data_IF_584164279869
#
_entry.id   IF_584164279869
#
_cell.length_a   1.000
_cell.length_b   1.000
_cell.length_c   1.000
_cell.angle_alpha   90.00
_cell.angle_beta   90.00
_cell.angle_gamma   90.00
#
_symmetry.space_group_name_H-M   'P 1'
#
loop_
_entity.id
_entity.type
_entity.pdbx_description
1 polymer ?
#
# COMPACT_ATOMS: atom_id res chain seq x y z
N UNK A 1 12.11 -4.86 0.84
CA UNK A 1 10.61 -4.66 1.42
C UNK A 1 10.15 -5.57 2.56
N UNK A 2 9.41 -5.77 3.52
CA UNK A 2 8.99 -5.97 4.64
C UNK A 2 7.84 -7.03 4.09
N UNK A 3 7.03 -6.64 2.85
CA UNK A 3 6.10 -7.49 2.26
C UNK A 3 4.55 -6.89 2.87
N UNK A 4 4.83 -5.16 3.53
CA UNK A 4 3.63 -4.52 4.49
C UNK A 4 3.16 -3.51 3.33
N UNK A 5 1.92 -2.91 3.52
CA UNK A 5 1.47 -1.87 2.69
C UNK A 5 1.45 -0.76 4.53
N UNK A 6 2.44 0.30 3.83
CA UNK A 6 2.25 1.36 4.47
C UNK A 6 1.27 2.38 4.16
N UNK A 7 1.20 3.59 5.02
CA UNK A 7 0.31 4.61 4.84
C UNK A 7 0.28 5.22 3.32
N UNK A 8 -0.66 5.00 2.64
CA UNK A 8 -0.28 5.82 1.05
C UNK A 8 0.10 7.39 1.11
N UNK A 9 0.42 7.96 -0.01
CA UNK A 9 0.60 9.08 -0.05
C UNK A 9 -0.90 10.02 -1.13
N UNK A 10 -1.33 10.82 -1.01
CA UNK A 10 -2.46 11.44 -1.35
C UNK A 10 -2.11 11.95 -2.84
N UNK A 11 -1.05 12.07 -3.53
CA UNK A 11 -0.82 12.69 -4.53
C UNK A 11 -1.90 12.01 -5.47
N UNK A 12 -1.78 10.74 -5.98
CA UNK A 12 -2.33 10.05 -7.06
C UNK A 12 -4.24 10.50 -6.75
N UNK A 13 -4.79 10.25 -5.71
CA UNK A 13 -6.27 11.18 -4.84
C UNK A 13 -6.89 12.24 -5.45
N UNK A 14 -5.38 13.31 -5.72
CA UNK A 14 -5.35 14.79 -5.86
C UNK A 14 -5.92 14.55 -7.00
N UNK A 15 -4.86 14.21 -8.18
CA UNK A 15 -5.10 13.86 -9.24
C UNK A 15 -6.34 13.44 -10.32
N UNK A 16 -7.38 12.56 -9.12
CA UNK A 16 -8.17 11.56 -9.15
C UNK A 16 -9.47 12.53 -9.05
N UNK A 17 -9.67 13.26 -8.37
CA UNK A 17 -10.57 13.95 -7.48
C UNK A 17 -10.73 15.49 -8.78
N UNK A 18 -9.49 16.16 -9.13
CA UNK A 18 -9.34 17.04 -9.43
C UNK A 18 -10.14 16.39 -11.77
N UNK A 19 -9.38 15.11 -11.73
CA UNK A 19 -9.76 15.00 -13.43
C UNK A 19 -11.60 14.13 -13.06
N UNK A 20 -11.67 13.51 -11.85
CA UNK A 20 -13.63 13.02 -12.10
C UNK A 20 -12.93 11.46 -12.98
N UNK A 21 -11.88 11.06 -12.90
CA UNK A 21 -11.47 9.72 -13.84
C UNK A 21 -11.55 8.56 -12.24
N UNK A 22 -12.14 7.61 -12.37
CA UNK A 22 -11.70 6.38 -11.57
C UNK A 22 -10.64 5.55 -10.98
N UNK A 23 -10.27 5.08 -10.08
CA UNK A 23 -8.92 4.86 -10.46
C UNK A 23 -9.28 3.01 -9.88
N UNK A 24 -8.06 2.31 -10.37
CA UNK A 24 -8.21 1.08 -10.82
C UNK A 24 -7.35 0.02 -9.55
N UNK A 25 -7.06 -0.11 -8.62
CA UNK A 25 -6.49 -0.89 -7.72
C UNK A 25 -6.02 -1.93 -8.24
N UNK A 26 -4.61 -2.06 -8.22
CA UNK A 26 -3.76 -3.11 -8.71
C UNK A 26 -2.70 -4.03 -7.91
N UNK A 27 -3.03 -5.11 -7.33
CA UNK A 27 -1.70 -5.47 -7.00
C UNK A 27 -1.34 -6.74 -7.46
N UNK A 28 -0.15 -6.80 -7.66
CA UNK A 28 1.25 -8.27 -8.01
C UNK A 28 1.03 -9.08 -6.78
N UNK A 29 1.13 -10.05 -7.21
CA UNK A 29 1.17 -11.33 -6.45
C UNK A 29 2.67 -12.26 -6.80
N UNK A 30 2.97 -12.64 -5.53
CA UNK A 30 4.45 -13.20 -5.53
C UNK A 30 5.66 -12.86 -6.66
N UNK A 31 5.31 -11.43 -6.80
CA UNK A 31 6.57 -10.76 -7.53
C UNK A 31 8.33 -11.10 -7.24
N UNK A 32 7.88 -11.01 -5.66
CA UNK A 32 9.03 -10.39 -4.87
C UNK A 32 9.60 -12.06 -4.68
N UNK A 33 8.63 -13.64 -4.98
CA UNK A 33 9.77 -14.67 -4.97
C UNK A 33 9.98 -15.39 -6.69
N UNK A 34 9.56 -14.71 -7.62
CA UNK A 34 10.36 -14.39 -8.79
C UNK A 34 11.78 -13.17 -8.80
N UNK A 35 11.64 -12.72 -8.64
CA UNK A 35 13.07 -11.62 -8.15
C UNK A 35 13.23 -11.08 -6.79
N UNK A 36 13.27 -12.03 -6.21
CA UNK A 36 13.83 -11.10 -4.92
C UNK A 36 14.69 -10.17 -4.57
N UNK A 37 14.45 -9.30 -3.80
CA UNK A 37 15.08 -8.16 -3.48
C UNK A 37 16.85 -8.28 -3.40
N UNK A 38 17.75 -7.83 -4.25
CA UNK A 38 19.38 -8.63 -4.09
C UNK A 38 19.70 -9.66 -5.20
N UNK A 39 19.11 -9.82 -6.06
CA UNK A 39 18.82 -10.60 -7.06
C UNK A 39 18.82 -10.61 -8.62
N UNK A 40 19.67 -10.67 -9.44
CA UNK A 40 19.85 -10.05 -10.30
C UNK A 40 19.27 -11.23 -11.51
N UNK A 41 18.85 -12.66 -11.05
CA UNK A 41 18.75 -13.90 -11.76
C UNK A 41 17.33 -14.47 -11.45
N UNK A 42 16.44 -13.74 -12.08
CA UNK A 42 14.72 -14.56 -12.05
C UNK A 42 14.85 -15.74 -11.69
N UNK A 43 14.06 -16.16 -10.67
CA UNK A 43 13.53 -17.55 -10.08
C UNK A 43 12.54 -18.06 -10.98
N UNK A 44 12.30 -19.12 -11.51
CA UNK A 44 11.01 -19.65 -11.94
C UNK A 44 10.12 -19.81 -10.90
N UNK A 45 8.94 -18.93 -11.09
CA UNK A 45 7.67 -19.10 -9.53
C UNK A 45 6.26 -18.29 -10.56
N UNK A 46 5.26 -18.79 -10.09
CA UNK A 46 3.79 -18.77 -10.45
C UNK A 46 3.60 -16.73 -9.96
N UNK A 47 4.06 -15.57 -10.74
CA UNK A 47 3.29 -14.55 -10.41
C UNK A 47 2.38 -14.32 -11.03
N UNK A 48 1.37 -13.10 -10.69
CA UNK A 48 0.03 -12.68 -11.14
C UNK A 48 -0.34 -11.68 -10.83
N UNK A 49 -1.25 -10.63 -11.48
CA UNK A 49 -2.19 -9.68 -11.19
C UNK A 49 -3.09 -10.00 -11.15
N UNK A 50 -3.93 -8.96 -9.95
CA UNK A 50 -5.06 -8.74 -9.38
C UNK A 50 -5.85 -7.59 -10.02
N UNK A 51 -6.95 -7.42 -10.37
CA UNK A 51 -7.52 -5.74 -10.62
C UNK A 51 -8.65 -5.97 -9.61
N UNK A 52 -8.66 -5.00 -8.79
CA UNK A 52 -10.00 -4.75 -8.64
C UNK A 52 -11.15 -4.04 -8.80
N UNK A 53 -12.23 -3.70 -8.22
CA UNK A 53 -13.39 -2.82 -8.95
C UNK A 53 -12.91 -1.48 -8.28
N UNK A 54 -13.18 -0.98 -9.92
CA UNK A 54 -12.92 0.47 -9.83
C UNK A 54 -13.69 1.70 -8.88
N UNK A 55 -12.94 2.24 -8.33
CA UNK A 55 -13.12 3.50 -7.14
C UNK A 55 -13.57 4.95 -7.61
N UNK A 56 -15.17 5.50 -7.55
CA UNK A 56 -15.40 6.77 -8.05
C UNK A 56 -14.61 7.77 -6.90
N UNK A 57 -13.91 8.71 -7.77
CA UNK A 57 -13.34 9.80 -6.51
C UNK A 57 -14.89 10.95 -5.88
N UNK A 58 -16.26 10.65 -7.00
CA UNK A 58 -17.29 11.36 -6.71
C UNK A 58 -17.82 11.11 -5.18
N UNK A 59 -17.58 9.91 -4.76
CA UNK A 59 -18.31 9.13 -3.41
C UNK A 59 -17.22 9.73 -2.69
N UNK A 60 -16.23 10.52 -2.41
CA UNK A 60 -15.67 11.02 -1.71
C UNK A 60 -15.57 13.18 -1.62
N UNK A 61 -16.01 13.46 -2.42
CA UNK A 61 -15.97 14.70 -2.06
C UNK A 61 -17.12 15.52 -0.94
N UNK A 62 -17.78 14.76 -0.53
CA UNK A 62 -18.45 14.65 0.87
C UNK A 62 -17.61 14.95 2.07
N UNK A 63 -16.54 13.93 1.83
CA UNK A 63 -15.75 13.58 3.09
C UNK A 63 -14.93 14.97 3.79
N UNK A 64 -15.55 15.88 3.43
CA UNK A 64 -14.56 17.46 4.32
C UNK A 64 -13.94 18.37 3.11
N UNK A 65 -12.80 18.59 3.84
CA UNK A 65 -12.04 19.41 3.00
C UNK A 65 -11.27 19.04 2.14
N UNK A 66 -10.58 19.82 0.83
CA UNK A 66 -9.57 19.18 -0.05
C UNK A 66 -8.64 17.71 0.37
N UNK A 67 -7.80 18.11 2.02
CA UNK A 67 -7.03 17.43 2.29
C UNK A 67 -7.64 16.01 2.73
N UNK A 68 -9.08 16.29 3.07
CA UNK A 68 -9.60 14.98 3.82
C UNK A 68 -10.11 14.59 2.80
N UNK A 69 -10.64 14.95 1.45
CA UNK A 69 -11.30 13.48 0.50
C UNK A 69 -10.08 13.11 0.00
N UNK A 70 -9.05 13.62 -0.44
CA UNK A 70 -7.88 13.19 -0.84
C UNK A 70 -7.48 12.20 -0.11
N UNK A 71 -7.19 12.28 1.79
CA UNK A 71 -6.48 11.13 2.75
C UNK A 71 -7.81 10.06 2.12
N UNK A 72 -9.06 10.49 2.47
CA UNK A 72 -10.25 9.14 2.31
C UNK A 72 -10.17 8.63 1.00
N UNK A 73 -10.30 8.89 -0.11
CA UNK A 73 -9.52 8.25 -1.11
C UNK A 73 -8.61 7.40 -1.46
N UNK A 74 -7.68 8.34 -0.69
CA UNK A 74 -6.60 7.28 -0.69
C UNK A 74 -6.26 5.84 0.57
N UNK A 75 -6.91 6.31 1.52
CA UNK A 75 -7.55 5.11 2.09
C UNK A 75 -7.98 4.17 2.00
N UNK A 76 -9.21 4.36 1.26
CA UNK A 76 -9.83 3.44 0.49
C UNK A 76 -9.11 2.61 -0.57
N UNK A 77 -8.44 3.21 -1.40
CA UNK A 77 -7.18 2.53 -2.20
C UNK A 77 -6.13 1.27 -2.17
N UNK A 78 -5.93 1.68 -0.84
CA UNK A 78 -4.88 1.83 0.07
C UNK A 78 -5.51 0.18 0.70
N UNK A 79 -6.97 0.02 0.73
CA UNK A 79 -7.76 -0.87 1.55
C UNK A 79 -7.78 -2.29 0.83
N UNK A 80 -8.42 -1.56 0.12
CA UNK A 80 -8.37 -2.64 -1.37
C UNK A 80 -7.16 -3.31 -1.90
N UNK A 81 -6.04 -2.25 -1.87
CA UNK A 81 -4.92 -2.98 -2.09
C UNK A 81 -4.54 -3.91 -1.00
N UNK A 82 -4.50 -3.88 0.00
CA UNK A 82 -4.40 -4.88 1.33
C UNK A 82 -5.20 -6.19 1.22
N UNK A 83 -6.87 -5.89 0.92
CA UNK A 83 -7.30 -7.05 0.52
C UNK A 83 -7.04 -7.96 -0.56
N UNK A 84 -6.63 -7.08 -1.54
CA UNK A 84 -6.32 -7.79 -2.89
C UNK A 84 -4.67 -8.80 -2.98
N UNK A 85 -3.85 -8.19 -2.19
CA UNK A 85 -2.85 -8.54 -2.02
C UNK A 85 -2.06 -9.67 -0.86
N UNK A 86 -3.29 -9.60 0.55
CA UNK A 86 -2.75 -10.27 1.24
C UNK A 86 -2.53 -9.89 2.24
N UNK A 87 -1.86 -8.26 2.29
CA UNK A 87 -1.15 -7.75 3.22
C UNK A 87 -1.10 -7.05 4.10
N UNK A 88 -0.25 -6.90 5.23
CA UNK A 88 -0.71 -6.35 6.55
C UNK A 88 -0.58 -4.57 6.19
N UNK A 89 -1.73 -3.89 6.37
CA UNK A 89 -1.86 -2.74 6.26
C UNK A 89 -1.63 -1.74 7.41
N UNK A 90 -0.55 -1.25 7.39
CA UNK A 90 0.08 -0.37 8.26
C UNK A 90 0.03 1.51 8.18
N UNK A 91 -1.46 1.36 8.54
CA UNK A 91 -2.22 2.69 8.08
C UNK A 91 -1.78 3.93 9.02
N UNK A 92 -0.89 3.85 10.05
CA UNK A 92 -0.34 5.07 10.12
C UNK A 92 0.81 5.54 10.42
N UNK A 93 1.29 4.63 9.82
CA UNK A 93 3.30 4.95 9.36
C UNK A 93 3.70 4.91 7.90
N UNK A 94 3.99 5.97 7.32
CA UNK A 94 4.93 5.93 6.38
C UNK A 94 5.89 5.24 6.42
N UNK A 95 6.22 4.41 5.18
CA UNK A 95 7.55 3.01 5.18
C UNK A 95 8.61 4.08 5.53
N UNK A 96 8.67 5.83 5.00
CA UNK A 96 9.92 6.67 5.20
C UNK A 96 10.39 6.33 6.35
N UNK A 97 9.83 6.59 7.66
CA UNK A 97 9.58 7.27 8.78
C UNK A 97 10.40 5.72 9.41
N UNK A 98 9.50 4.70 9.16
CA UNK A 98 10.20 3.13 9.59
C UNK A 98 11.54 2.77 8.95
N UNK A 99 11.65 3.39 8.28
CA UNK A 99 13.18 2.68 7.67
C UNK A 99 14.14 3.70 8.30
N UNK A 100 13.64 5.18 8.51
CA UNK A 100 14.88 5.92 9.15
C UNK A 100 14.97 5.52 10.31
N UNK A 101 13.76 5.59 11.42
CA UNK A 101 13.95 5.01 12.59
C UNK A 101 14.94 3.70 12.63
N UNK A 102 14.54 2.53 11.78
CA UNK A 102 15.66 1.15 12.02
C UNK A 102 16.67 1.73 11.25
N UNK A 103 17.28 3.01 10.59
CA UNK A 103 18.49 3.15 10.10
C UNK A 103 19.10 3.94 11.40
N UNK A 104 18.84 4.48 12.15
CA UNK A 104 19.13 5.28 13.31
C UNK A 104 19.52 4.23 14.65
N UNK A 105 18.89 3.19 14.46
CA UNK A 105 19.28 2.37 15.89
C UNK A 105 17.86 2.70 17.06
N UNK A 106 17.03 3.25 16.21
CA UNK A 106 15.48 3.10 17.12
C UNK A 106 14.70 2.06 17.24
N UNK A 107 14.89 0.85 16.13
CA UNK A 107 13.96 0.22 16.20
C UNK A 107 12.50 0.34 15.40
N UNK A 108 11.34 -0.36 15.33
CA UNK A 108 10.50 0.87 14.94
C UNK A 108 9.60 1.18 15.79
N UNK A 109 9.03 2.05 15.35
CA UNK A 109 8.09 3.43 16.24
C UNK A 109 7.02 2.29 16.76
N UNK A 110 6.95 3.07 17.91
CA UNK A 110 5.56 2.61 18.96
C UNK A 110 4.40 1.97 18.13
N UNK A 111 3.53 0.72 17.43
CA UNK A 111 2.41 0.67 16.84
C UNK A 111 2.83 -0.25 15.42
N UNK A 112 4.41 0.30 14.82
CA UNK A 112 4.78 -0.27 14.03
C UNK A 112 5.50 -1.51 13.51
N UNK A 113 5.97 -2.10 14.47
CA UNK A 113 6.43 -3.37 14.66
C UNK A 113 5.71 -4.25 14.02
N UNK A 114 6.23 -5.25 13.32
CA UNK A 114 5.25 -6.54 12.61
C UNK A 114 4.63 -7.29 13.74
N UNK A 115 3.48 -7.52 14.06
CA UNK A 115 2.99 -8.57 14.53
C UNK A 115 3.80 -10.34 14.54
N UNK A 116 3.31 -10.69 15.73
CA UNK A 116 4.09 -12.32 15.38
C UNK A 116 3.96 -13.00 14.21
N UNK A 117 4.26 -13.24 13.23
CA UNK A 117 4.24 -13.48 12.35
C UNK A 117 3.16 -14.89 11.64
N UNK A 118 2.22 -14.59 11.19
CA UNK A 118 1.63 -15.66 10.43
C UNK A 118 2.64 -16.13 9.31
N UNK A 119 3.70 -17.06 9.62
CA UNK A 119 4.54 -17.67 8.68
C UNK A 119 4.00 -18.47 8.01
N UNK A 120 4.17 -17.45 6.32
CA UNK A 120 3.56 -18.48 4.85
C UNK A 120 4.59 -19.68 4.61
N UNK A 121 3.80 -21.17 5.28
CA UNK A 121 4.86 -22.11 4.73
C UNK A 121 4.70 -22.17 3.16
#
# INVERSE_FOLDING_TARGET
PDGRLYRGKTGMARIALESGVKVYPVAMINTNKVNPIGSWIPRPYRCGVIVGDPIDPAEFKDAGDDYQQARALTDRVMEELAKLSSQEYVKDFYAADVKNSLAAGHGYPEGSAPGEGVVYS
#
